data_IF_760320462557
#
_entry.id   IF_760320462557
#
_cell.length_a   1.000
_cell.length_b   1.000
_cell.length_c   1.000
_cell.angle_alpha   90.00
_cell.angle_beta   90.00
_cell.angle_gamma   90.00
#
_symmetry.space_group_name_H-M   'P 1'
#
loop_
_entity.id
_entity.type
_entity.pdbx_description
1 polymer ?
#
# COMPACT_ATOMS: atom_id res chain seq x y z
N UNK A 1 -14.95 9.48 -26.48
CA UNK A 1 -13.91 9.25 -26.01
C UNK A 1 -13.02 9.23 -24.58
N UNK A 2 -13.98 9.21 -23.20
CA UNK A 2 -13.51 9.24 -22.10
C UNK A 2 -13.49 8.30 -21.38
N UNK A 3 -13.14 7.23 -21.56
CA UNK A 3 -12.98 5.53 -20.60
C UNK A 3 -11.85 5.55 -19.90
N UNK A 4 -10.93 5.98 -20.76
CA UNK A 4 -10.10 5.77 -19.44
C UNK A 4 -9.46 6.34 -18.66
N UNK A 5 -9.82 7.63 -19.13
CA UNK A 5 -9.36 8.17 -17.30
C UNK A 5 -10.77 8.10 -16.40
N UNK A 6 -11.31 7.59 -16.37
CA UNK A 6 -12.43 6.82 -15.61
C UNK A 6 -11.98 6.03 -14.91
N UNK A 7 -11.68 4.99 -15.43
CA UNK A 7 -10.75 4.06 -14.93
C UNK A 7 -9.75 3.52 -14.30
N UNK A 8 -8.54 5.14 -14.56
CA UNK A 8 -7.44 5.08 -13.78
C UNK A 8 -7.66 5.83 -12.28
N UNK A 9 -8.56 6.76 -12.42
CA UNK A 9 -8.93 7.37 -11.36
C UNK A 9 -9.05 6.33 -10.42
N UNK A 10 -10.37 5.75 -10.69
CA UNK A 10 -11.36 4.80 -9.80
C UNK A 10 -10.06 3.69 -9.27
N UNK A 11 -9.41 3.20 -10.24
CA UNK A 11 -8.24 2.41 -9.45
C UNK A 11 -7.29 3.19 -8.66
N UNK A 12 -6.95 4.43 -8.42
CA UNK A 12 -6.26 5.07 -7.69
C UNK A 12 -6.78 5.32 -6.61
N UNK A 13 -8.20 5.54 -6.79
CA UNK A 13 -9.31 5.74 -5.32
C UNK A 13 -8.99 4.08 -4.24
N UNK A 14 -9.52 3.57 -5.41
CA UNK A 14 -9.56 2.33 -4.54
C UNK A 14 -8.51 1.82 -3.84
N UNK A 15 -7.38 2.23 -4.44
CA UNK A 15 -6.30 2.01 -4.03
C UNK A 15 -6.07 2.89 -2.63
N UNK A 16 -5.81 3.96 -2.71
CA UNK A 16 -6.05 4.97 -1.31
C UNK A 16 -6.65 4.23 -0.33
N UNK A 17 -8.09 3.88 -0.62
CA UNK A 17 -8.52 3.21 0.14
C UNK A 17 -8.45 2.20 1.46
N UNK A 18 -7.99 1.10 0.31
CA UNK A 18 -7.33 -0.24 0.96
C UNK A 18 -6.10 -0.04 1.74
N UNK A 19 -5.08 1.29 1.04
CA UNK A 19 -3.79 1.21 1.68
C UNK A 19 -4.23 2.17 3.25
N UNK A 20 -5.43 3.19 3.11
CA UNK A 20 -5.83 3.58 4.57
C UNK A 20 -6.13 2.45 5.57
N UNK A 21 -7.50 1.30 4.79
CA UNK A 21 -7.81 0.62 5.93
C UNK A 21 -6.43 -0.58 6.50
N UNK A 22 -5.22 -0.81 5.39
CA UNK A 22 -4.50 -1.36 6.29
C UNK A 22 -3.60 -0.65 7.49
N UNK A 23 -3.62 0.70 7.10
CA UNK A 23 -2.94 1.41 8.03
C UNK A 23 -3.92 1.58 9.35
N UNK A 24 -4.72 1.69 9.12
CA UNK A 24 -5.92 1.55 10.38
C UNK A 24 -5.91 0.37 10.99
N UNK A 25 -6.06 -0.56 10.75
CA UNK A 25 -5.99 -1.77 10.91
C UNK A 25 -4.76 -2.47 11.84
N UNK A 26 -3.59 -1.62 11.34
CA UNK A 26 -2.46 -1.75 11.85
C UNK A 26 -2.06 -0.70 12.76
N UNK A 27 -2.61 0.49 13.06
CA UNK A 27 -2.96 1.23 13.78
C UNK A 27 -3.83 0.26 15.46
N UNK A 28 -4.89 0.22 15.09
CA UNK A 28 -5.65 -0.59 15.93
C UNK A 28 -5.01 -1.72 16.70
N UNK A 29 -4.39 -2.27 16.18
CA UNK A 29 -3.29 -3.23 16.36
C UNK A 29 -2.09 -3.03 17.61
N UNK A 30 -1.44 -2.13 16.86
CA UNK A 30 -0.80 -1.43 17.82
C UNK A 30 -1.43 -0.71 19.14
N UNK A 31 -2.76 -0.15 19.05
CA UNK A 31 -2.98 0.24 20.42
C UNK A 31 -3.65 -0.84 21.19
N UNK A 32 -4.18 -1.75 20.95
CA UNK A 32 -4.95 -2.83 21.34
C UNK A 32 -4.41 -4.21 22.21
N UNK A 33 -3.46 -4.51 20.86
CA UNK A 33 -2.53 -5.71 21.34
C UNK A 33 -1.67 -5.41 22.14
N UNK A 34 -1.14 -5.99 23.30
CA UNK A 34 -0.08 -5.73 24.09
C UNK A 34 1.11 -6.87 23.95
N UNK A 35 2.25 -6.99 24.15
CA UNK A 35 3.52 -8.03 24.23
C UNK A 35 3.92 -7.93 22.03
N UNK A 36 3.46 -7.31 21.51
CA UNK A 36 4.04 -7.44 20.14
C UNK A 36 5.41 -6.80 20.31
N UNK A 37 6.27 -7.67 19.65
CA UNK A 37 7.65 -7.26 18.68
C UNK A 37 8.10 -6.27 18.08
N UNK A 38 8.77 -5.68 18.14
CA UNK A 38 9.09 -4.63 17.25
C UNK A 38 9.02 -5.00 15.84
N UNK A 39 8.05 -4.53 14.41
CA UNK A 39 7.86 -5.33 13.22
C UNK A 39 8.73 -5.26 12.56
N UNK A 40 9.52 -5.97 11.48
CA UNK A 40 11.01 -6.06 11.08
C UNK A 40 9.88 -5.50 9.31
N UNK A 41 9.87 -4.59 8.64
CA UNK A 41 9.76 -4.45 7.61
C UNK A 41 10.63 -4.61 6.19
N UNK A 42 10.35 -5.39 5.81
CA UNK A 42 10.67 -6.09 4.32
C UNK A 42 12.45 -6.77 5.04
N UNK A 43 12.05 -7.35 6.35
CA UNK A 43 13.31 -7.70 7.12
C UNK A 43 14.69 -6.89 7.19
N UNK A 44 14.54 -5.66 6.99
CA UNK A 44 15.58 -4.59 6.64
C UNK A 44 15.80 -4.07 8.03
N UNK A 45 14.50 -2.98 8.27
CA UNK A 45 13.90 -1.77 8.99
C UNK A 45 12.93 -1.92 9.54
N UNK A 46 14.01 -1.67 11.16
CA UNK A 46 12.70 -2.38 12.22
C UNK A 46 12.04 -1.08 12.87
N UNK A 47 10.51 -0.57 12.80
CA UNK A 47 9.58 -0.32 13.15
C UNK A 47 9.81 -0.31 14.46
N UNK A 48 9.37 0.95 15.36
CA UNK A 48 9.61 1.11 16.86
C UNK A 48 7.85 0.17 16.80
N UNK A 49 8.04 -0.60 17.98
CA UNK A 49 6.54 -0.94 18.77
C UNK A 49 5.78 -0.08 19.12
N UNK A 50 5.32 0.35 18.66
CA UNK A 50 4.50 1.69 18.57
C UNK A 50 3.11 1.41 17.66
N UNK A 51 1.77 2.44 18.47
CA UNK A 51 0.70 1.94 17.22
C UNK A 51 1.07 2.75 15.88
N UNK A 52 2.07 3.76 15.95
CA UNK A 52 2.31 4.34 14.88
C UNK A 52 3.21 3.56 13.62
N UNK A 53 4.35 2.70 14.94
CA UNK A 53 4.83 1.60 14.11
C UNK A 53 4.39 0.87 13.31
N UNK A 54 3.34 0.45 13.86
CA UNK A 54 2.42 -1.08 13.15
C UNK A 54 1.81 0.09 12.17
N UNK A 55 0.84 1.14 11.98
CA UNK A 55 0.51 1.46 11.11
C UNK A 55 1.07 1.65 10.07
N UNK A 56 2.34 2.22 10.44
CA UNK A 56 2.82 2.91 8.76
C UNK A 56 3.81 1.28 8.62
N UNK A 57 3.99 0.58 9.42
CA UNK A 57 4.81 -0.75 9.08
C UNK A 57 3.14 -1.74 7.79
N UNK A 58 1.92 -1.83 7.94
CA UNK A 58 0.75 -1.69 7.61
C UNK A 58 0.74 -1.34 6.38
N UNK A 59 0.53 0.19 6.60
CA UNK A 59 0.59 0.68 5.39
C UNK A 59 1.28 0.61 4.27
N UNK A 60 2.68 0.41 4.63
CA UNK A 60 3.86 0.16 3.61
C UNK A 60 3.56 -0.80 3.22
N UNK A 61 3.49 -2.23 4.08
CA UNK A 61 3.39 -3.24 3.47
C UNK A 61 2.59 -3.78 2.09
N UNK A 62 1.24 -3.12 2.37
CA UNK A 62 0.07 -3.28 1.25
C UNK A 62 0.41 -2.36 0.36
N UNK A 63 0.74 -1.02 0.65
CA UNK A 63 1.72 -0.15 -0.42
C UNK A 63 2.29 -0.72 -1.41
N UNK A 64 3.38 -1.68 -1.08
CA UNK A 64 3.94 -2.42 -1.94
C UNK A 64 3.64 -3.62 -2.46
N UNK A 65 2.89 -4.57 -1.61
CA UNK A 65 2.12 -5.96 -2.37
C UNK A 65 1.39 -5.05 -3.29
N UNK A 66 0.18 -4.49 -3.04
CA UNK A 66 -0.23 -4.05 -4.10
C UNK A 66 0.04 -3.11 -5.32
N UNK A 67 0.74 -2.19 -4.80
CA UNK A 67 1.53 -0.99 -5.83
C UNK A 67 2.94 -1.15 -6.79
N UNK A 68 3.57 -2.29 -6.23
CA UNK A 68 4.75 -2.56 -6.73
C UNK A 68 3.66 -3.48 -8.38
N UNK A 69 2.94 -4.27 -8.06
CA UNK A 69 2.36 -4.99 -9.53
C UNK A 69 1.52 -3.88 -10.22
N UNK A 70 0.83 -2.86 -9.16
CA UNK A 70 -0.13 -1.84 -10.29
C UNK A 70 0.37 -1.00 -11.42
N UNK A 71 1.99 -0.42 -10.23
CA UNK A 71 2.90 -0.12 -11.18
C UNK A 71 3.57 -0.41 -12.11
N UNK A 72 3.83 -2.00 -12.19
CA UNK A 72 4.24 -2.68 -13.15
C UNK A 72 2.99 -2.52 -14.25
N UNK A 73 1.88 -2.95 -13.91
CA UNK A 73 0.52 -3.24 -15.04
C UNK A 73 0.72 -1.50 -15.68
N UNK A 74 0.76 -0.26 -15.11
CA UNK A 74 1.10 1.31 -15.44
C UNK A 74 2.19 0.86 -17.05
N UNK A 75 3.38 1.16 -16.33
CA UNK A 75 4.73 0.65 -17.06
C UNK A 75 4.35 -0.16 -17.95
N UNK A 76 4.34 -1.15 -18.29
CA UNK A 76 3.79 -2.26 -19.50
C UNK A 76 2.73 -1.75 -20.25
N UNK A 77 1.57 -0.91 -19.84
CA UNK A 77 0.81 -0.41 -20.52
C UNK A 77 0.99 1.00 -21.11
N UNK A 78 1.87 1.74 -20.59
CA UNK A 78 2.85 3.16 -21.35
C UNK A 78 3.34 2.45 -22.43
N UNK A 79 4.41 1.64 -21.73
CA UNK A 79 5.22 1.24 -23.38
C UNK A 79 4.66 0.34 -24.29
N UNK A 80 3.63 -0.27 -24.10
CA UNK A 80 2.57 -0.84 -25.36
C UNK A 80 2.15 0.19 -25.63
N UNK A 81 1.14 1.33 -25.57
CA UNK A 81 1.23 2.80 -26.14
C UNK A 81 2.04 3.43 -27.24
N UNK A 82 3.22 3.29 -26.76
CA UNK A 82 4.65 4.05 -27.50
C UNK A 82 5.13 2.70 -28.66
N UNK A 83 4.79 2.32 -28.57
CA UNK A 83 4.96 0.85 -29.83
C UNK A 83 4.23 0.79 -30.59
N UNK A 84 2.84 1.62 -30.92
CA UNK A 84 1.94 1.45 -31.93
C UNK A 84 1.80 2.56 -32.59
#
# INVERSE_FOLDING_TARGET
MSSNVGGHRFVLGLYAALVAVAGVAGYLTGTFVSGLSAPRFLFLVPFPPTPAGFAAYGALTIALVLGVPLALVVYVSAGLDDAA
#
